data_IF_851010283037
#
_entry.id   IF_851010283037
#
_cell.length_a   1.000
_cell.length_b   1.000
_cell.length_c   1.000
_cell.angle_alpha   90.00
_cell.angle_beta   90.00
_cell.angle_gamma   90.00
#
_symmetry.space_group_name_H-M   'P 1'
#
loop_
_entity.id
_entity.type
_entity.pdbx_description
1 polymer ?
#
# COMPACT_ATOMS: atom_id res chain seq x y z
N UNK A 1 10.74 -4.88 46.60
CA UNK A 1 10.43 -6.65 45.59
C UNK A 1 9.25 -5.37 44.61
N UNK A 2 8.34 -5.44 45.43
CA UNK A 2 7.15 -4.98 44.17
C UNK A 2 7.35 -4.32 42.96
N UNK A 3 7.96 -2.81 43.80
CA UNK A 3 8.35 -1.53 43.06
C UNK A 3 9.14 -1.83 41.93
N UNK A 4 10.28 -2.99 41.94
CA UNK A 4 11.15 -3.65 40.91
C UNK A 4 10.16 -4.60 39.27
N UNK A 5 9.21 -5.06 40.07
CA UNK A 5 8.17 -6.45 39.41
C UNK A 5 7.61 -4.97 38.85
N UNK A 6 6.83 -4.18 39.26
CA UNK A 6 5.58 -3.20 38.70
C UNK A 6 6.78 -2.39 37.38
N UNK A 7 7.49 -2.41 37.89
CA UNK A 7 8.78 -1.41 37.05
C UNK A 7 8.80 -2.46 35.58
N UNK A 8 9.59 -3.53 35.77
CA UNK A 8 9.97 -4.79 35.01
C UNK A 8 8.53 -4.70 33.49
N UNK A 9 7.19 -5.04 34.76
CA UNK A 9 5.95 -5.34 33.95
C UNK A 9 6.00 -4.00 32.74
N UNK A 10 5.48 -3.03 33.21
CA UNK A 10 5.62 -1.23 32.47
C UNK A 10 6.15 -1.39 31.43
N UNK A 11 7.47 -1.99 31.80
CA UNK A 11 8.76 -1.27 30.68
C UNK A 11 7.90 -2.44 29.67
N UNK A 12 7.99 -3.82 29.86
CA UNK A 12 7.79 -4.72 29.21
C UNK A 12 6.57 -4.30 28.01
N UNK A 13 5.29 -3.97 28.76
CA UNK A 13 3.89 -3.16 27.92
C UNK A 13 4.68 -2.28 27.19
N UNK A 14 5.52 -1.10 27.52
CA UNK A 14 5.98 -0.34 26.75
C UNK A 14 6.88 -0.61 25.27
N UNK A 15 7.32 -1.74 25.73
CA UNK A 15 7.92 -2.21 24.77
C UNK A 15 7.22 -3.04 23.31
N UNK A 16 6.62 -4.03 23.98
CA UNK A 16 5.46 -4.39 23.85
C UNK A 16 4.69 -3.61 22.09
N UNK A 17 3.86 -2.69 23.20
CA UNK A 17 3.39 -1.38 22.22
C UNK A 17 3.87 -0.73 21.43
N UNK A 18 5.21 -0.32 21.40
CA UNK A 18 6.05 0.16 20.30
C UNK A 18 6.58 -0.77 19.11
N UNK A 19 6.63 -2.20 19.78
CA UNK A 19 6.89 -3.15 18.16
C UNK A 19 5.66 -3.24 17.71
N UNK A 20 4.49 -3.37 18.17
CA UNK A 20 3.21 -3.23 17.51
C UNK A 20 2.81 -2.49 16.84
N UNK A 21 3.13 -1.18 17.01
CA UNK A 21 2.53 0.23 16.21
C UNK A 21 3.85 -0.04 15.45
N UNK A 22 4.97 -0.67 15.19
CA UNK A 22 6.10 -0.42 14.47
C UNK A 22 5.82 -1.78 13.55
N UNK A 23 5.54 -2.34 13.72
CA UNK A 23 5.00 -3.82 12.57
C UNK A 23 3.93 -3.93 11.82
N UNK A 24 2.73 -3.29 12.34
CA UNK A 24 1.36 -3.15 12.04
C UNK A 24 1.63 -2.01 10.37
N UNK A 25 2.05 -0.70 10.71
CA UNK A 25 2.67 0.19 9.39
C UNK A 25 2.86 -0.94 8.13
N UNK A 26 3.98 -1.53 8.11
CA UNK A 26 5.06 -2.01 7.57
C UNK A 26 4.06 -3.27 6.72
N UNK A 27 3.05 -4.24 7.73
CA UNK A 27 2.18 -5.25 6.96
C UNK A 27 1.24 -4.60 6.15
N UNK A 28 0.51 -3.82 6.62
CA UNK A 28 -0.57 -3.30 5.96
C UNK A 28 0.12 -1.86 4.32
N UNK A 29 1.41 -2.29 4.54
CA UNK A 29 1.68 -1.32 3.83
C UNK A 29 2.02 -1.94 2.67
N UNK A 30 2.48 -3.46 2.66
CA UNK A 30 3.14 -4.57 2.06
C UNK A 30 1.51 -5.32 1.31
N UNK A 31 0.67 -5.17 2.53
CA UNK A 31 -0.54 -5.63 1.34
C UNK A 31 -0.99 -4.46 0.15
N UNK A 32 -0.58 -2.85 0.73
CA UNK A 32 -1.04 -2.16 -0.37
C UNK A 32 -0.76 -2.20 -1.55
N UNK A 33 0.91 -1.95 -1.22
CA UNK A 33 1.85 -2.27 -2.20
C UNK A 33 1.60 -3.34 -3.50
N UNK A 34 0.93 -4.76 -3.00
CA UNK A 34 0.73 -5.69 -4.26
C UNK A 34 -0.41 -5.33 -4.79
N UNK A 35 -1.44 -4.38 -4.09
CA UNK A 35 -2.55 -4.05 -4.51
C UNK A 35 -2.52 -3.01 -5.92
N UNK A 36 -1.88 -2.15 -5.43
CA UNK A 36 -1.26 -0.82 -6.52
C UNK A 36 -0.04 -1.75 -7.35
N UNK A 37 0.66 -2.82 -7.49
CA UNK A 37 1.29 -3.08 -8.38
C UNK A 37 2.62 -2.25 -7.95
N UNK A 38 2.96 -1.66 -6.48
CA UNK A 38 4.04 -1.11 -6.66
C UNK A 38 5.59 -1.44 -6.12
N UNK A 39 6.77 -1.12 -6.39
CA UNK A 39 7.45 -2.15 -5.23
C UNK A 39 7.46 -2.02 -4.23
N UNK A 40 7.74 -2.96 -3.63
CA UNK A 40 7.79 -3.56 -2.56
C UNK A 40 8.90 -2.55 -1.73
N UNK A 41 10.16 -2.05 -2.16
CA UNK A 41 10.88 -1.20 -1.83
C UNK A 41 10.72 0.03 -0.82
N UNK A 42 9.24 0.42 -1.04
CA UNK A 42 9.06 1.86 -0.12
C UNK A 42 8.48 1.25 1.17
N UNK A 43 8.98 -0.23 1.59
CA UNK A 43 8.97 -0.79 3.22
C UNK A 43 10.10 -0.49 3.40
N UNK A 44 11.04 -0.26 3.01
CA UNK A 44 12.37 -0.23 3.45
C UNK A 44 12.70 1.38 4.31
N UNK A 45 11.34 2.20 4.00
CA UNK A 45 10.93 3.65 5.12
C UNK A 45 10.01 2.87 6.05
N UNK A 46 9.96 1.73 6.35
CA UNK A 46 9.12 0.97 7.50
C UNK A 46 10.37 0.85 8.90
N UNK A 47 11.66 0.71 8.13
CA UNK A 47 12.78 0.34 9.18
C UNK A 47 12.84 1.94 10.43
N UNK A 48 11.88 2.76 10.08
CA UNK A 48 11.92 3.83 11.23
C UNK A 48 10.65 4.25 11.72
N UNK A 49 10.28 3.85 13.16
CA UNK A 49 8.65 3.70 13.18
C UNK A 49 7.90 4.85 12.80
N UNK A 50 7.47 5.69 12.84
CA UNK A 50 7.54 7.23 11.98
C UNK A 50 7.20 6.94 10.47
N UNK A 51 8.21 6.33 9.57
CA UNK A 51 7.91 6.75 8.15
C UNK A 51 7.85 5.39 7.52
N UNK A 52 7.71 4.39 8.64
CA UNK A 52 6.53 3.38 8.39
C UNK A 52 4.88 3.59 7.90
N UNK A 53 4.47 4.60 9.09
CA UNK A 53 3.34 4.84 8.88
C UNK A 53 3.29 6.21 7.69
N UNK A 54 4.13 7.11 7.44
CA UNK A 54 4.08 7.98 6.51
C UNK A 54 3.75 7.01 5.24
N UNK A 55 5.11 5.68 4.73
CA UNK A 55 5.18 5.22 3.77
C UNK A 55 3.51 4.95 3.48
N UNK A 56 3.05 4.05 4.67
CA UNK A 56 1.84 3.54 4.36
C UNK A 56 0.93 4.52 3.86
N UNK A 57 0.54 5.22 4.49
CA UNK A 57 -0.44 6.50 4.44
C UNK A 57 -0.50 7.01 2.67
N UNK A 58 0.56 7.08 2.43
CA UNK A 58 1.48 7.21 0.78
C UNK A 58 0.68 6.26 0.02
N UNK A 59 1.23 4.82 0.05
CA UNK A 59 0.87 3.79 -0.63
C UNK A 59 -0.50 3.94 -0.44
N UNK A 60 -1.72 3.79 0.25
CA UNK A 60 -2.89 4.26 0.75
C UNK A 60 -3.72 5.17 -0.32
N UNK A 61 -3.48 6.24 0.15
CA UNK A 61 -3.72 7.64 -0.51
C UNK A 61 -3.17 8.55 -1.26
N UNK A 62 -1.94 8.45 -1.07
CA UNK A 62 -0.73 9.30 -2.23
C UNK A 62 -0.87 8.42 -4.02
N UNK A 63 -1.09 7.21 -4.04
CA UNK A 63 -0.66 6.33 -5.35
C UNK A 63 -1.68 5.95 -5.71
N UNK A 64 -1.97 7.06 -6.91
CA UNK A 64 -3.38 6.37 -7.79
C UNK A 64 -3.35 5.34 -8.48
N UNK A 65 -4.17 4.02 -8.35
CA UNK A 65 -3.87 3.22 -9.15
C UNK A 65 -3.80 2.98 -10.60
N UNK A 66 -3.09 2.03 -11.46
CA UNK A 66 -2.67 2.19 -12.90
C UNK A 66 -3.20 0.79 -13.86
N UNK A 67 -3.09 1.44 -15.02
CA UNK A 67 -3.32 0.60 -15.71
C UNK A 67 -2.42 0.50 -17.29
N UNK A 68 -1.90 -0.91 -17.78
CA UNK A 68 -1.28 -0.54 -18.77
C UNK A 68 -1.86 -0.12 -20.35
N UNK A 69 -1.40 0.99 -21.02
CA UNK A 69 -2.22 0.97 -22.44
C UNK A 69 -1.53 -0.47 -23.28
N UNK A 70 -3.12 -0.49 -23.84
CA UNK A 70 -3.09 -1.74 -25.21
C UNK A 70 -1.84 -1.71 -26.32
N UNK A 71 -1.53 -0.21 -26.41
CA UNK A 71 -0.79 -0.13 -27.52
C UNK A 71 0.99 0.03 -27.22
N UNK A 72 1.06 0.70 -26.38
CA UNK A 72 2.64 1.00 -26.08
C UNK A 72 3.02 0.68 -24.57
N UNK A 73 2.21 0.01 -24.04
CA UNK A 73 2.43 -0.87 -23.10
C UNK A 73 2.99 0.03 -21.49
N UNK A 74 2.53 0.90 -21.62
CA UNK A 74 3.14 2.05 -20.86
C UNK A 74 1.81 2.42 -19.48
N UNK A 75 2.22 2.76 -18.20
CA UNK A 75 1.51 3.06 -17.05
C UNK A 75 1.16 4.03 -17.48
N UNK A 76 -0.27 4.15 -16.93
CA UNK A 76 -1.11 5.55 -17.11
C UNK A 76 -2.41 4.91 -16.12
N UNK A 77 -2.81 6.07 -15.48
CA UNK A 77 -4.12 6.25 -14.90
C UNK A 77 -5.41 5.27 -14.99
N UNK A 78 -5.68 4.57 -13.89
CA UNK A 78 -6.88 3.60 -14.23
C UNK A 78 -8.15 4.27 -15.00
N UNK A 79 -8.12 5.55 -14.89
CA UNK A 79 -9.40 6.12 -15.24
C UNK A 79 -9.01 6.97 -16.66
N UNK A 80 -7.39 6.92 -17.44
CA UNK A 80 -7.44 7.74 -18.23
C UNK A 80 -8.13 7.17 -19.64
N UNK A 81 -8.62 7.83 -20.20
CA UNK A 81 -9.21 7.50 -21.86
C UNK A 81 -8.43 7.47 -22.95
N UNK A 82 -7.62 8.76 -22.83
CA UNK A 82 -6.32 8.99 -23.79
C UNK A 82 -5.22 8.28 -23.33
N UNK A 83 -4.11 8.02 -23.28
CA UNK A 83 -3.12 7.56 -23.75
C UNK A 83 -2.23 8.68 -23.61
N UNK A 84 -1.21 9.43 -22.16
CA UNK A 84 -0.69 10.36 -22.72
C UNK A 84 1.36 10.40 -22.91
N UNK A 85 1.08 9.25 -23.58
CA UNK A 85 2.54 8.78 -24.49
C UNK A 85 2.41 8.66 -25.65
N UNK A 86 1.40 7.67 -25.99
CA UNK A 86 0.97 7.57 -27.94
C UNK A 86 -0.01 7.89 -27.80
N UNK A 87 -0.98 8.45 -27.48
CA UNK A 87 -2.10 9.32 -27.88
C UNK A 87 -3.44 8.32 -28.35
N UNK A 88 -3.21 7.13 -27.73
CA UNK A 88 -4.43 5.72 -27.90
C UNK A 88 -4.98 5.76 -27.08
N UNK A 89 -6.48 6.29 -27.91
CA UNK A 89 -8.04 6.25 -27.26
C UNK A 89 -8.48 4.79 -26.42
N UNK A 90 -8.59 4.55 -25.48
CA UNK A 90 -9.16 3.43 -24.51
C UNK A 90 -11.06 3.27 -24.61
N UNK A 91 -11.37 2.47 -24.92
CA UNK A 91 -12.50 2.27 -25.14
C UNK A 91 -13.23 2.25 -23.39
N UNK A 92 -14.56 2.82 -23.51
CA UNK A 92 -15.33 2.76 -21.60
C UNK A 92 -15.24 1.10 -20.87
N UNK A 93 -14.93 0.15 -21.79
CA UNK A 93 -15.55 -1.33 -21.23
C UNK A 93 -13.57 -1.64 -20.82
N UNK A 94 -12.82 -0.99 -21.67
CA UNK A 94 -11.34 -1.15 -21.51
C UNK A 94 -11.02 -0.78 -19.91
N UNK A 95 -11.68 0.76 -19.56
CA UNK A 95 -11.40 1.18 -18.50
C UNK A 95 -12.24 0.53 -17.58
N UNK A 96 -13.77 0.05 -17.60
CA UNK A 96 -14.09 -0.54 -16.39
C UNK A 96 -13.61 -1.97 -16.44
N UNK A 97 -13.31 -2.93 -16.99
CA UNK A 97 -12.43 -3.75 -17.16
C UNK A 97 -11.41 -3.95 -16.47
N UNK A 98 -10.25 -2.74 -16.35
CA UNK A 98 -9.31 -2.61 -15.47
C UNK A 98 -9.73 -2.04 -13.96
N UNK A 99 -10.97 -1.33 -13.71
CA UNK A 99 -11.49 -0.84 -12.33
C UNK A 99 -11.69 -2.35 -11.64
N UNK A 100 -12.81 -2.74 -12.55
CA UNK A 100 -13.33 -4.60 -11.76
C UNK A 100 -11.49 -5.22 -11.26
N UNK A 101 -10.65 -5.44 -12.42
CA UNK A 101 -9.90 -5.87 -12.30
C UNK A 101 -9.24 -5.63 -10.47
N UNK A 102 -8.79 -3.97 -10.68
CA UNK A 102 -8.37 -3.62 -9.48
C UNK A 102 -9.16 -3.81 -7.89
N UNK A 103 -10.32 -3.21 -8.40
CA UNK A 103 -11.50 -3.73 -7.04
C UNK A 103 -11.59 -5.09 -6.65
N UNK A 104 -11.20 -6.38 -7.63
CA UNK A 104 -11.16 -7.35 -6.98
C UNK A 104 -9.88 -8.01 -6.39
N UNK A 105 -8.64 -7.28 -6.82
CA UNK A 105 -7.26 -7.41 -6.15
C UNK A 105 -7.20 -6.55 -4.96
N UNK A 106 -7.72 -5.68 -4.67
CA UNK A 106 -8.06 -4.79 -3.76
C UNK A 106 -8.85 -5.83 -2.86
N UNK A 107 -10.07 -6.51 -2.90
CA UNK A 107 -10.84 -7.38 -2.08
C UNK A 107 -10.18 -8.76 -1.38
N UNK A 108 -9.62 -9.29 -2.52
CA UNK A 108 -9.08 -10.60 -2.33
C UNK A 108 -7.54 -10.01 -1.79
N UNK A 109 -6.75 -9.07 -1.35
CA UNK A 109 -5.51 -8.91 -0.50
C UNK A 109 -6.21 -8.36 0.96
N UNK A 110 -7.33 -7.59 0.55
CA UNK A 110 -7.98 -7.18 2.36
C UNK A 110 -8.52 -8.35 3.47
N UNK A 111 -8.94 -9.72 2.06
CA UNK A 111 -9.66 -10.56 3.03
C UNK A 111 -8.20 -11.41 3.38
N UNK A 112 -6.74 -11.54 2.61
CA UNK A 112 -6.12 -12.35 3.48
C UNK A 112 -5.69 -11.66 4.98
#
# INVERSE_FOLDING_TARGET
MEDTFSGIITFLILLLIIFFLWFIPIWYGLKWAKIKKVSKLWMLFGIHPMTGWIAYLILRYGIDPRKQCAKCKESIKIEAEICRYCGNQMSKEDINFAIKEFEKRKNSRIAE
#
